data_IF_360204678984
#
_entry.id   IF_360204678984
#
_cell.length_a   1.000
_cell.length_b   1.000
_cell.length_c   1.000
_cell.angle_alpha   90.00
_cell.angle_beta   90.00
_cell.angle_gamma   90.00
#
_symmetry.space_group_name_H-M   'P 1'
#
loop_
_entity.id
_entity.type
_entity.pdbx_description
1 polymer ?
#
# COMPACT_ATOMS: atom_id res chain seq x y z
N UNK A 1 23.48 5.42 -1.99
CA UNK A 1 22.31 5.52 -2.53
C UNK A 1 21.05 5.66 -1.93
N UNK A 2 20.06 6.78 -0.96
CA UNK A 2 19.24 6.76 -0.25
C UNK A 2 17.93 5.96 -0.98
N UNK A 3 17.70 5.17 -0.16
CA UNK A 3 16.24 4.38 -0.87
C UNK A 3 15.02 5.04 0.04
N UNK A 4 13.81 5.60 -0.82
CA UNK A 4 12.92 6.38 -0.43
C UNK A 4 11.87 5.36 -0.95
N UNK A 5 10.24 5.51 -0.32
CA UNK A 5 9.38 4.96 -0.05
C UNK A 5 8.58 5.69 -1.60
N UNK A 6 7.87 4.62 -2.02
CA UNK A 6 7.05 5.10 -3.00
C UNK A 6 6.14 6.26 -2.60
N UNK A 7 5.78 7.32 -3.73
CA UNK A 7 4.88 8.49 -2.61
C UNK A 7 3.27 8.05 -3.22
N UNK A 8 2.64 8.14 -2.21
CA UNK A 8 1.13 7.85 -2.17
C UNK A 8 0.63 7.58 -3.43
N UNK A 9 0.95 8.69 -4.46
CA UNK A 9 -0.29 9.05 -6.01
C UNK A 9 0.65 7.62 -6.97
N UNK A 10 1.85 7.16 -6.82
CA UNK A 10 2.31 5.84 -7.11
C UNK A 10 2.08 5.00 -7.04
N UNK A 11 1.31 4.80 -5.43
CA UNK A 11 0.92 3.40 -5.40
C UNK A 11 -0.51 3.43 -5.43
N UNK A 12 -1.55 4.36 -5.56
CA UNK A 12 -2.70 4.35 -6.49
C UNK A 12 -3.19 4.22 -7.66
N UNK A 13 -2.07 5.05 -8.17
CA UNK A 13 -1.93 4.73 -9.67
C UNK A 13 -1.36 3.44 -10.22
N UNK A 14 -0.81 2.66 -9.51
CA UNK A 14 0.09 0.77 -9.50
C UNK A 14 -1.76 -0.31 -9.52
N UNK A 15 -2.16 0.60 -8.37
CA UNK A 15 -3.39 -0.34 -8.10
C UNK A 15 -4.37 -0.31 -9.16
N UNK A 16 -4.64 1.20 -9.45
CA UNK A 16 -5.75 1.54 -10.80
C UNK A 16 -5.19 0.43 -11.88
N UNK A 17 -3.80 0.42 -12.09
CA UNK A 17 -3.32 -0.51 -13.36
C UNK A 17 -3.91 -2.11 -13.13
N UNK A 18 -4.10 -2.65 -11.85
CA UNK A 18 -4.14 -3.78 -11.55
C UNK A 18 -6.12 -3.95 -11.22
N UNK A 19 -6.64 -3.15 -11.68
CA UNK A 19 -7.94 -2.87 -11.38
C UNK A 19 -8.96 -2.83 -10.48
N UNK A 20 -7.87 -2.34 -9.25
CA UNK A 20 -8.59 -2.10 -7.96
C UNK A 20 -8.39 -0.61 -7.32
N UNK A 21 -8.40 -0.50 -6.56
CA UNK A 21 -8.04 0.51 -5.15
C UNK A 21 -8.06 0.26 -3.60
N UNK A 22 -7.39 1.40 -3.03
CA UNK A 22 -7.65 1.33 -1.78
C UNK A 22 -8.90 0.48 -0.85
N UNK A 23 -10.14 1.41 -1.50
CA UNK A 23 -11.11 1.56 -1.03
C UNK A 23 -11.63 -0.44 -1.16
N UNK A 24 -11.61 -0.64 -2.66
CA UNK A 24 -11.54 -1.77 -2.91
C UNK A 24 -11.00 -2.96 -1.98
N UNK A 25 -10.08 -2.73 -1.94
CA UNK A 25 -8.98 -3.40 -0.57
C UNK A 25 -9.06 -4.03 0.79
N UNK A 26 -9.67 -2.14 0.95
CA UNK A 26 -10.09 -2.36 2.52
C UNK A 26 -11.34 -2.95 3.05
N UNK A 27 -12.41 -2.78 1.72
CA UNK A 27 -13.67 -3.36 1.84
C UNK A 27 -13.58 -5.18 1.57
N UNK A 28 -12.70 -5.32 1.28
CA UNK A 28 -12.05 -7.05 0.77
C UNK A 28 -11.94 -7.84 1.84
N UNK A 29 -10.98 -6.73 2.72
CA UNK A 29 -10.75 -7.11 4.13
C UNK A 29 -11.54 -6.97 5.31
N UNK A 30 -12.41 -6.35 4.98
CA UNK A 30 -13.52 -6.24 6.17
C UNK A 30 -13.22 -4.66 6.66
N UNK A 31 -12.62 -4.19 6.02
CA UNK A 31 -12.51 -2.60 6.69
C UNK A 31 -13.64 -1.90 6.00
N UNK A 32 -13.10 -0.46 6.92
CA UNK A 32 -14.10 0.48 5.77
C UNK A 32 -13.10 0.97 4.49
N UNK A 33 -13.98 1.79 4.08
CA UNK A 33 -13.64 1.82 2.65
C UNK A 33 -12.28 2.84 3.05
N UNK A 34 -12.12 3.47 3.61
CA UNK A 34 -10.77 4.48 3.74
C UNK A 34 -9.67 4.00 4.48
N UNK A 35 -9.30 2.86 5.43
CA UNK A 35 -8.79 2.80 6.46
C UNK A 35 -7.69 2.20 6.00
N UNK A 36 -7.02 1.99 4.40
CA UNK A 36 -6.58 1.37 3.86
C UNK A 36 -5.74 2.63 3.76
N UNK A 37 -6.13 4.05 3.41
CA UNK A 37 -5.23 5.11 3.22
C UNK A 37 -4.25 5.58 4.17
N UNK A 38 -4.44 5.01 5.80
CA UNK A 38 -3.68 5.45 6.60
C UNK A 38 -2.71 4.66 6.71
N UNK A 39 -2.22 3.23 5.75
CA UNK A 39 -1.25 2.91 5.69
C UNK A 39 0.25 3.69 4.81
N UNK A 40 -0.19 4.56 3.95
CA UNK A 40 0.49 5.39 2.75
C UNK A 40 0.64 6.62 3.95
N UNK A 41 0.49 7.06 5.10
CA UNK A 41 1.04 7.80 6.31
C UNK A 41 1.63 7.78 7.27
N UNK A 42 1.77 6.43 7.58
CA UNK A 42 2.15 6.10 8.72
C UNK A 42 2.12 4.57 8.94
N UNK A 43 3.18 4.13 9.83
CA UNK A 43 3.56 2.28 9.77
C UNK A 43 2.13 1.60 10.66
N UNK A 44 1.90 0.63 9.28
CA UNK A 44 1.15 0.00 9.78
C UNK A 44 1.01 -1.27 9.03
N UNK A 45 1.75 -2.16 9.78
CA UNK A 45 2.21 -3.86 9.06
C UNK A 45 0.93 -4.56 8.58
N UNK A 46 0.09 -4.51 8.55
CA UNK A 46 -1.22 -5.46 8.02
C UNK A 46 -1.64 -4.59 6.79
N UNK A 47 -2.07 -3.36 7.20
CA UNK A 47 -2.05 -2.41 5.92
C UNK A 47 -1.43 -2.58 4.39
N UNK A 48 -0.15 -2.31 5.19
CA UNK A 48 1.18 -2.20 4.03
C UNK A 48 1.35 -4.13 3.61
N UNK A 49 1.01 -4.84 4.29
CA UNK A 49 0.84 -6.12 3.68
C UNK A 49 0.06 -6.47 2.44
N UNK A 50 -1.17 -5.85 2.77
CA UNK A 50 -2.79 -5.90 2.12
C UNK A 50 -2.12 -5.88 0.53
N UNK A 51 -1.60 -4.22 0.60
CA UNK A 51 -1.20 -2.79 -0.46
C UNK A 51 -0.13 -4.02 -1.39
N UNK A 52 0.49 -4.82 -0.68
CA UNK A 52 2.39 -5.07 -1.58
C UNK A 52 1.29 -6.46 -2.23
N UNK A 53 0.68 -7.28 -1.39
CA UNK A 53 0.05 -8.20 -1.94
C UNK A 53 -1.13 -8.27 -3.35
N UNK A 54 -1.84 -7.12 -3.31
CA UNK A 54 -2.27 -6.72 -4.55
C UNK A 54 -1.49 -6.44 -5.61
N UNK A 55 -0.59 -5.38 -4.70
CA UNK A 55 0.55 -5.13 -6.32
C UNK A 55 1.51 -6.23 -6.61
N UNK A 56 1.84 -7.53 -6.10
CA UNK A 56 2.49 -8.77 -6.18
C UNK A 56 3.89 -8.23 -6.01
N UNK A 57 4.08 -7.69 -5.00
CA UNK A 57 5.57 -7.00 -4.76
C UNK A 57 5.67 -7.17 -3.23
N UNK A 58 6.99 -7.28 -2.59
CA UNK A 58 7.02 -7.02 -1.39
C UNK A 58 7.04 -5.68 -0.53
N UNK A 59 6.17 -5.76 0.57
CA UNK A 59 6.22 -4.51 1.24
C UNK A 59 7.70 -3.46 0.85
N UNK A 60 8.97 -4.38 1.84
CA UNK A 60 9.67 -3.72 1.58
C UNK A 60 10.16 -3.02 0.00
N UNK A 61 9.98 -3.29 -0.86
CA UNK A 61 9.85 -2.45 -2.56
C UNK A 61 9.27 -1.13 -2.29
N UNK A 62 7.77 -1.45 -1.93
CA UNK A 62 6.97 0.01 -1.70
C UNK A 62 7.86 0.91 -0.46
N UNK A 63 8.21 0.26 0.49
CA UNK A 63 8.31 1.20 1.95
C UNK A 63 9.66 1.21 1.95
N UNK A 64 10.93 0.57 1.52
CA UNK A 64 12.12 0.45 1.73
C UNK A 64 12.69 1.39 2.83
N UNK A 65 12.13 2.32 3.47
CA UNK A 65 12.65 3.33 4.68
C UNK A 65 12.29 2.76 5.89
N UNK A 66 11.12 1.74 5.56
CA UNK A 66 10.16 1.73 6.70
C UNK A 66 10.41 0.10 7.32
N UNK A 67 11.49 -0.46 6.29
CA UNK A 67 11.96 -1.91 6.96
C UNK A 67 13.39 -2.30 6.47
N UNK A 68 13.96 -1.26 7.23
CA UNK A 68 15.66 -1.74 7.10
C UNK A 68 16.00 -1.99 8.22
#
# INVERSE_FOLDING_TARGET
MMQQNWHPADIIAALKKRGTSLSALSRQAGLASSTLTNALTRRWPNGERLIAEALGIAPEQIWPARYR
#
